data_IF_275514019980
#
_entry.id   IF_275514019980
#
_cell.length_a   1.000
_cell.length_b   1.000
_cell.length_c   1.000
_cell.angle_alpha   90.00
_cell.angle_beta   90.00
_cell.angle_gamma   90.00
#
_symmetry.space_group_name_H-M   'P 1'
#
loop_
_entity.id
_entity.type
_entity.pdbx_description
1 polymer ?
#
# COMPACT_ATOMS: atom_id res chain seq x y z
N UNK A 1 -7.41 -14.03 6.60
CA UNK A 1 -8.51 -13.67 7.38
C UNK A 1 -9.71 -13.81 6.01
N UNK A 2 -9.64 -12.83 5.36
CA UNK A 2 -10.50 -12.72 4.12
C UNK A 2 -10.45 -13.80 3.33
N UNK A 3 -9.99 -14.67 2.84
CA UNK A 3 -10.13 -15.96 2.16
C UNK A 3 -10.19 -17.20 2.88
N UNK A 4 -10.65 -17.85 4.28
CA UNK A 4 -11.25 -18.53 5.14
C UNK A 4 -12.59 -17.58 5.21
N UNK A 5 -13.02 -16.18 4.99
CA UNK A 5 -14.25 -15.79 5.16
C UNK A 5 -14.87 -15.73 3.69
N UNK A 6 -14.26 -15.52 2.46
CA UNK A 6 -14.87 -16.16 1.42
C UNK A 6 -14.71 -17.70 1.47
N UNK A 7 -14.07 -18.20 1.33
CA UNK A 7 -14.70 -20.20 1.93
C UNK A 7 -15.72 -20.50 2.28
N UNK A 8 -15.35 -19.62 3.18
CA UNK A 8 -17.02 -19.89 4.24
C UNK A 8 -18.69 -19.43 3.34
N UNK A 9 -18.33 -18.45 2.92
CA UNK A 9 -19.29 -17.97 2.22
C UNK A 9 -19.44 -19.10 0.76
N UNK A 10 -18.63 -19.32 0.13
CA UNK A 10 -18.94 -20.37 -1.18
C UNK A 10 -18.98 -21.41 -0.77
N UNK A 11 -18.56 -21.74 0.22
CA UNK A 11 -18.84 -23.90 0.90
C UNK A 11 -19.63 -24.28 1.30
N UNK A 12 -20.54 -24.62 0.85
CA UNK A 12 -21.59 -25.18 2.09
C UNK A 12 -21.44 -26.21 2.41
N UNK A 13 -21.85 -26.89 3.95
CA UNK A 13 -21.31 -27.99 4.48
C UNK A 13 -20.15 -28.63 4.34
N UNK A 14 -19.02 -27.90 4.68
CA UNK A 14 -17.82 -28.55 4.71
C UNK A 14 -17.53 -28.31 6.28
N UNK A 15 -16.81 -29.19 6.65
CA UNK A 15 -16.01 -29.50 7.98
C UNK A 15 -14.55 -27.98 8.27
N UNK A 16 -14.25 -27.72 7.03
CA UNK A 16 -13.19 -26.39 7.14
C UNK A 16 -12.51 -25.87 6.08
N UNK A 17 -12.25 -24.95 6.56
CA UNK A 17 -12.02 -23.42 5.89
C UNK A 17 -10.30 -23.11 5.06
N UNK A 18 -9.67 -24.45 4.75
CA UNK A 18 -8.27 -24.51 4.34
C UNK A 18 -7.71 -24.61 5.68
N UNK A 19 -6.61 -24.70 5.22
CA UNK A 19 -4.87 -23.84 5.93
C UNK A 19 -4.93 -22.32 6.24
N UNK A 20 -5.13 -21.97 7.79
CA UNK A 20 -4.18 -20.77 7.69
C UNK A 20 -2.60 -20.70 7.54
N UNK A 21 -1.76 -21.87 7.90
CA UNK A 21 -0.74 -21.46 7.19
C UNK A 21 -0.25 -21.30 5.83
N UNK A 22 -0.72 -22.43 5.10
CA UNK A 22 -0.34 -22.15 3.53
C UNK A 22 -1.12 -20.53 3.18
N UNK A 23 -2.42 -20.72 3.83
CA UNK A 23 -3.28 -19.22 3.21
C UNK A 23 -1.25 -17.34 3.73
N UNK A 24 -1.23 -17.63 4.57
CA UNK A 24 -0.44 -17.01 5.34
C UNK A 24 1.19 -16.78 4.66
N UNK A 25 1.64 -18.16 4.49
CA UNK A 25 3.06 -18.10 3.64
C UNK A 25 3.05 -17.89 2.52
N UNK A 26 1.35 -18.32 1.24
CA UNK A 26 1.45 -18.04 0.21
C UNK A 26 0.98 -16.71 0.08
N UNK A 27 -0.13 -15.75 0.62
CA UNK A 27 0.14 -14.35 0.95
C UNK A 27 1.09 -13.66 0.94
N UNK A 28 2.10 -14.08 1.77
CA UNK A 28 3.50 -13.01 2.12
C UNK A 28 4.83 -13.35 1.01
N UNK A 29 4.62 -14.58 0.64
CA UNK A 29 5.71 -14.86 0.00
C UNK A 29 5.70 -14.29 -1.46
N UNK A 30 4.59 -15.01 -2.29
CA UNK A 30 4.40 -14.93 -3.13
C UNK A 30 3.43 -13.43 -3.39
N UNK A 31 3.04 -12.43 -2.74
CA UNK A 31 2.04 -11.66 -3.13
C UNK A 31 2.58 -10.50 -2.83
N UNK A 32 2.55 -10.02 -1.11
CA UNK A 32 3.24 -9.03 -0.40
C UNK A 32 4.55 -9.24 -0.66
N UNK A 33 5.46 -9.91 -0.52
CA UNK A 33 6.86 -9.73 -0.49
C UNK A 33 7.59 -9.69 -2.39
N UNK A 34 6.86 -10.27 -3.41
CA UNK A 34 7.39 -10.28 -4.43
C UNK A 34 6.59 -8.63 -5.07
N UNK A 35 5.59 -8.42 -4.83
CA UNK A 35 4.94 -7.00 -5.35
C UNK A 35 5.81 -5.47 -4.23
N UNK A 36 6.30 -6.42 -3.14
CA UNK A 36 6.45 -4.78 -2.24
C UNK A 36 7.90 -4.58 -2.88
N UNK A 37 8.92 -6.11 -3.45
CA UNK A 37 10.01 -6.16 -3.71
C UNK A 37 10.02 -5.23 -5.30
N UNK A 38 8.74 -5.27 -5.91
CA UNK A 38 9.27 -4.63 -7.33
C UNK A 38 8.49 -3.07 -7.01
N UNK A 39 7.94 -2.83 -6.13
CA UNK A 39 7.43 -0.99 -5.63
C UNK A 39 8.99 -0.69 -5.09
N UNK A 40 9.48 -1.61 -4.68
CA UNK A 40 10.75 -0.63 -3.59
C UNK A 40 11.92 0.03 -4.68
N UNK A 41 11.63 -1.11 -5.87
CA UNK A 41 13.25 -1.49 -7.19
C UNK A 41 12.63 0.14 -7.08
N UNK A 42 11.35 0.38 -7.91
CA UNK A 42 10.96 1.69 -8.74
C UNK A 42 11.17 3.11 -7.88
N UNK A 43 10.73 2.37 -6.30
CA UNK A 43 10.63 3.90 -5.06
C UNK A 43 11.87 4.56 -4.95
N UNK A 44 12.79 3.49 -4.96
CA UNK A 44 14.71 3.98 -5.40
C UNK A 44 14.97 4.24 -6.21
N UNK A 45 14.39 3.92 -7.59
CA UNK A 45 14.57 4.64 -8.51
C UNK A 45 14.02 5.94 -9.00
N UNK A 46 12.92 6.38 -8.21
CA UNK A 46 12.65 7.54 -8.23
C UNK A 46 13.36 8.84 -6.81
N UNK A 47 14.40 8.05 -6.27
CA UNK A 47 15.14 8.90 -5.38
C UNK A 47 14.75 8.44 -3.78
N UNK A 48 13.64 7.56 -3.03
CA UNK A 48 13.53 6.82 -2.14
C UNK A 48 14.70 6.27 -1.66
N UNK A 49 15.13 6.41 -0.21
CA UNK A 49 16.54 6.46 0.28
C UNK A 49 16.24 4.89 1.01
N UNK A 50 17.36 3.80 0.38
CA UNK A 50 17.67 2.64 0.67
C UNK A 50 18.92 2.53 1.17
N UNK A 51 19.94 2.72 1.99
CA UNK A 51 20.72 1.99 2.73
C UNK A 51 21.14 1.47 4.09
N UNK A 52 21.90 1.75 4.50
CA UNK A 52 22.29 1.18 5.97
C UNK A 52 23.64 2.13 6.43
N UNK A 53 24.01 3.56 5.81
CA UNK A 53 24.36 4.14 6.34
C UNK A 53 24.40 4.85 7.17
N UNK A 54 25.31 5.61 8.33
CA UNK A 54 24.91 6.57 9.32
C UNK A 54 24.28 7.61 9.01
N UNK A 55 23.84 8.65 9.49
CA UNK A 55 23.12 9.89 9.38
C UNK A 55 24.28 10.75 9.00
N UNK A 56 24.32 11.51 7.91
CA UNK A 56 24.91 12.54 7.55
C UNK A 56 24.85 14.25 7.64
N UNK A 57 25.94 14.61 8.25
CA UNK A 57 26.05 15.70 8.67
C UNK A 57 26.04 16.44 7.47
N UNK A 58 25.37 17.28 7.01
CA UNK A 58 25.30 18.48 6.36
C UNK A 58 25.21 19.94 6.25
N UNK A 59 26.27 20.70 5.98
CA UNK A 59 26.06 22.57 6.29
C UNK A 59 25.28 22.85 5.29
N UNK A 60 24.49 23.41 5.59
CA UNK A 60 23.37 24.45 4.49
C UNK A 60 24.11 25.47 4.33
N UNK A 61 23.75 25.95 3.06
CA UNK A 61 24.58 27.58 2.10
C UNK A 61 24.62 28.83 3.24
N UNK A 62 23.32 28.51 4.42
CA UNK A 62 22.93 29.70 4.81
C UNK A 62 24.64 29.60 6.11
N UNK A 63 25.26 27.81 6.37
CA UNK A 63 26.19 27.46 7.03
C UNK A 63 25.71 26.89 8.69
N UNK A 64 24.15 27.03 8.54
CA UNK A 64 24.04 26.12 9.33
C UNK A 64 23.68 24.43 9.65
N UNK A 65 23.83 23.94 10.49
CA UNK A 65 24.24 22.40 10.57
C UNK A 65 23.23 21.94 10.76
N UNK A 66 22.81 20.67 9.75
CA UNK A 66 21.73 19.57 9.32
C UNK A 66 22.44 18.47 9.41
N UNK A 67 21.00 17.07 10.16
CA UNK A 67 21.80 16.44 9.79
C UNK A 67 21.01 14.99 9.50
N UNK A 68 21.22 14.79 7.97
CA UNK A 68 19.90 14.21 7.14
C UNK A 68 20.13 12.12 7.35
N UNK A 69 18.91 11.82 7.76
CA UNK A 69 18.24 10.94 8.26
C UNK A 69 19.00 9.62 7.44
N UNK A 70 19.37 8.61 7.58
CA UNK A 70 19.63 7.76 6.47
C UNK A 70 18.93 6.50 6.79
N UNK A 71 18.37 5.19 6.04
CA UNK A 71 18.38 3.71 6.68
C UNK A 71 17.44 3.37 5.29
N UNK A 72 16.74 2.26 5.43
CA UNK A 72 16.61 1.15 4.67
C UNK A 72 14.83 1.44 3.78
N UNK A 73 14.67 2.41 4.03
CA UNK A 73 13.37 3.34 3.98
C UNK A 73 12.52 2.65 2.64
N UNK A 74 12.92 2.73 1.59
CA UNK A 74 12.17 2.17 0.31
C UNK A 74 11.36 0.59 0.73
N UNK A 75 12.24 -0.15 1.39
CA UNK A 75 11.80 -1.30 1.44
C UNK A 75 10.57 -1.62 2.59
N UNK A 76 10.70 -0.56 3.58
CA UNK A 76 9.09 -0.43 4.43
C UNK A 76 7.95 0.51 3.92
N UNK A 77 8.53 1.24 2.71
CA UNK A 77 7.68 2.07 2.10
C UNK A 77 6.62 1.37 1.12
N UNK A 78 7.51 0.35 0.77
CA UNK A 78 6.38 -0.15 -0.44
C UNK A 78 5.40 -1.65 0.06
N UNK A 79 5.94 -1.92 1.34
CA UNK A 79 5.18 -2.82 1.77
C UNK A 79 4.28 -2.03 3.37
N UNK A 80 4.66 -0.82 3.59
CA UNK A 80 3.38 -0.20 4.29
C UNK A 80 2.48 0.48 3.29
N UNK A 81 2.64 0.46 2.19
CA UNK A 81 1.53 0.73 1.22
C UNK A 81 0.64 -0.01 0.41
N UNK A 82 1.51 -1.32 0.15
CA UNK A 82 0.47 -2.59 -0.42
C UNK A 82 0.07 -3.24 0.99
N UNK A 83 0.75 -3.35 1.90
CA UNK A 83 -0.02 -3.78 3.26
C UNK A 83 -0.75 -2.55 3.73
N UNK A 84 -1.37 -1.92 3.40
CA UNK A 84 -1.98 -0.54 3.84
C UNK A 84 -2.12 -0.26 5.17
N UNK A 85 -0.72 -0.51 5.69
CA UNK A 85 -0.18 -0.27 7.20
C UNK A 85 0.10 1.10 7.86
N UNK A 86 0.34 1.78 7.00
CA UNK A 86 0.92 3.34 7.16
C UNK A 86 2.15 3.75 8.03
N UNK A 87 2.77 2.71 8.40
CA UNK A 87 3.94 2.86 9.23
C UNK A 87 5.20 3.65 8.70
N UNK A 88 5.47 4.64 8.15
CA UNK A 88 6.57 5.98 7.90
C UNK A 88 7.69 5.45 8.47
N UNK A 89 8.60 5.62 8.43
CA UNK A 89 10.07 5.12 8.58
C UNK A 89 10.35 6.60 8.61
N UNK A 90 10.26 7.90 8.49
CA UNK A 90 10.61 8.76 9.11
C UNK A 90 9.18 10.08 9.93
N UNK A 91 9.42 10.98 10.52
CA UNK A 91 8.29 10.79 11.40
C UNK A 91 6.56 11.45 10.82
N UNK A 92 6.96 12.38 9.54
CA UNK A 92 5.78 12.65 8.85
C UNK A 92 5.57 11.77 7.49
N UNK A 93 5.95 10.66 7.90
CA UNK A 93 5.49 9.39 6.61
C UNK A 93 5.66 9.69 5.40
N UNK A 94 4.58 9.46 4.34
CA UNK A 94 4.57 9.86 2.94
C UNK A 94 4.81 11.57 2.79
N UNK A 95 4.73 12.07 3.49
CA UNK A 95 4.83 13.45 3.11
C UNK A 95 6.80 14.19 3.57
N UNK A 96 7.45 13.14 3.80
CA UNK A 96 8.99 12.93 4.11
C UNK A 96 9.34 12.76 2.64
N UNK A 97 10.54 13.76 1.94
CA UNK A 97 11.34 13.65 0.72
C UNK A 97 12.15 12.36 0.49
N UNK A 98 12.34 11.98 1.38
CA UNK A 98 13.33 10.41 1.26
C UNK A 98 12.00 9.02 1.29
N UNK A 99 11.29 9.47 1.84
CA UNK A 99 9.88 8.54 1.63
C UNK A 99 9.49 8.49 0.02
N UNK A 100 8.64 9.69 -0.14
CA UNK A 100 7.75 10.20 -1.44
C UNK A 100 8.43 11.21 -2.18
N UNK A 101 9.72 10.76 -2.92
CA UNK A 101 10.64 12.55 -3.56
C UNK A 101 9.63 12.99 -4.80
N UNK A 102 9.11 12.22 -5.60
CA UNK A 102 8.34 13.06 -6.78
C UNK A 102 6.81 12.45 -6.70
N UNK A 103 6.00 13.68 -7.52
CA UNK A 103 5.13 12.82 -8.13
C UNK A 103 4.47 11.78 -8.83
N UNK A 104 5.75 11.07 -9.50
CA UNK A 104 5.51 9.55 -10.05
C UNK A 104 5.76 8.78 -8.88
N UNK A 105 6.19 8.57 -7.42
CA UNK A 105 6.22 8.19 -6.19
C UNK A 105 5.15 8.17 -5.89
N UNK A 106 4.57 9.37 -5.74
CA UNK A 106 3.61 9.30 -5.23
C UNK A 106 2.34 8.66 -5.88
N UNK A 107 1.99 8.92 -6.81
CA UNK A 107 1.35 7.87 -7.72
C UNK A 107 1.35 6.13 -7.72
N UNK A 108 1.94 6.30 -7.68
CA UNK A 108 2.63 3.99 -7.45
C UNK A 108 2.27 4.03 -5.59
N UNK A 109 2.73 5.25 -4.83
CA UNK A 109 2.37 4.20 -3.81
C UNK A 109 0.78 4.89 -3.42
N UNK A 110 0.27 5.63 -3.63
CA UNK A 110 -1.51 5.73 -3.97
C UNK A 110 -2.02 4.35 -4.61
N UNK A 111 -1.66 3.71 -5.68
CA UNK A 111 -2.18 3.26 -6.64
C UNK A 111 -1.79 1.81 -5.74
N UNK A 112 -0.81 1.47 -4.91
CA UNK A 112 -0.28 0.60 -4.30
C UNK A 112 -1.32 0.42 -2.85
N UNK A 113 -1.80 1.56 -2.50
CA UNK A 113 -2.95 1.54 -1.30
C UNK A 113 -3.84 0.91 -1.73
N UNK A 114 -4.64 0.69 -2.68
CA UNK A 114 -6.39 0.12 -3.14
C UNK A 114 -5.95 -1.10 -3.89
N UNK A 115 -4.40 -1.36 -4.62
CA UNK A 115 -4.24 -2.29 -5.22
C UNK A 115 -4.88 -4.02 -4.43
N UNK A 116 -4.42 -4.13 -3.49
CA UNK A 116 -5.05 -5.49 -3.06
C UNK A 116 -6.06 -5.44 -2.29
N UNK A 117 -6.63 -4.11 -2.02
CA UNK A 117 -7.92 -4.14 -1.88
C UNK A 117 -8.69 -4.65 -2.77
N UNK A 118 -8.81 -3.83 -3.97
CA UNK A 118 -9.18 -4.17 -4.93
C UNK A 118 -9.07 -5.51 -6.09
N UNK A 119 -8.02 -6.23 -5.83
CA UNK A 119 -7.84 -7.36 -6.37
C UNK A 119 -9.23 -8.04 -5.39
N UNK A 120 -8.47 -8.06 -4.16
CA UNK A 120 -9.49 -8.88 -3.38
C UNK A 120 -10.89 -9.02 -3.75
N UNK A 121 -11.52 -7.77 -4.53
CA UNK A 121 -12.87 -8.26 -4.76
C UNK A 121 -12.99 -8.52 -6.12
N UNK A 122 -11.91 -8.97 -6.65
CA UNK A 122 -12.35 -10.09 -7.96
C UNK A 122 -12.18 -11.00 -7.40
N UNK A 123 -11.05 -11.68 -6.77
CA UNK A 123 -10.72 -12.48 -6.09
C UNK A 123 -12.35 -13.22 -5.62
N UNK A 124 -12.81 -12.62 -4.89
CA UNK A 124 -14.34 -13.03 -4.03
C UNK A 124 -14.99 -13.44 -5.28
N UNK A 125 -15.75 -12.81 -6.03
CA UNK A 125 -16.16 -12.95 -7.03
C UNK A 125 -15.51 -14.06 -7.77
N UNK A 126 -14.85 -14.81 -8.06
CA UNK A 126 -14.16 -15.64 -8.80
C UNK A 126 -14.43 -17.17 -7.72
N UNK A 127 -14.37 -16.45 -6.52
CA UNK A 127 -14.26 -17.64 -5.40
C UNK A 127 -15.67 -17.98 -5.12
N UNK A 128 -16.55 -17.31 -5.11
CA UNK A 128 -18.14 -17.53 -5.02
C UNK A 128 -18.43 -18.07 -6.21
N UNK A 129 -17.81 -17.94 -7.43
CA UNK A 129 -18.01 -18.74 -8.45
C UNK A 129 -19.28 -17.60 -9.78
N UNK A 130 -19.87 -16.11 -8.80
CA UNK A 130 -19.82 -15.52 -9.59
C UNK A 130 -19.08 -14.03 -10.04
N UNK A 131 -18.50 -14.11 -10.81
CA UNK A 131 -17.83 -12.36 -11.07
C UNK A 131 -18.81 -11.28 -10.97
N UNK A 132 -19.81 -11.31 -10.88
CA UNK A 132 -20.71 -10.22 -11.33
C UNK A 132 -20.74 -9.24 -9.56
N UNK A 133 -20.48 -10.61 -9.05
CA UNK A 133 -20.81 -10.21 -7.41
C UNK A 133 -19.56 -9.10 -6.90
N UNK A 134 -18.14 -9.78 -7.28
CA UNK A 134 -16.84 -8.97 -7.24
C UNK A 134 -17.65 -7.65 -8.12
N UNK A 135 -17.63 -7.33 -9.41
CA UNK A 135 -17.53 -6.22 -9.67
C UNK A 135 -18.16 -5.41 -8.76
N UNK A 136 -19.68 -6.08 -8.34
CA UNK A 136 -21.08 -5.33 -7.21
C UNK A 136 -20.08 -4.60 -6.25
N UNK A 137 -19.51 -5.57 -5.79
CA UNK A 137 -18.97 -4.79 -3.99
C UNK A 137 -17.15 -3.71 -4.79
N UNK A 138 -16.64 -3.93 -5.69
CA UNK A 138 -15.48 -2.65 -6.42
C UNK A 138 -16.27 -1.76 -6.69
N UNK A 139 -17.44 -1.67 -6.95
CA UNK A 139 -18.39 -0.71 -7.85
C UNK A 139 -18.87 0.23 -7.10
N UNK A 140 -19.43 -0.50 -5.77
CA UNK A 140 -19.51 0.19 -4.44
C UNK A 140 -18.57 0.85 -4.03
N UNK A 141 -17.53 0.46 -3.49
CA UNK A 141 -16.10 0.54 -2.99
C UNK A 141 -15.80 1.67 -3.62
N UNK A 142 -15.66 1.63 -4.93
CA UNK A 142 -14.93 3.08 -5.49
C UNK A 142 -15.62 4.21 -5.49
N UNK A 143 -17.54 3.61 -5.98
CA UNK A 143 -18.28 4.73 -5.74
C UNK A 143 -18.02 5.51 -4.66
N UNK A 144 -18.45 5.16 -3.36
CA UNK A 144 -17.81 5.74 -1.91
C UNK A 144 -16.56 6.65 -2.26
N UNK A 145 -15.66 6.00 -2.47
CA UNK A 145 -13.67 6.64 -2.48
C UNK A 145 -13.95 7.84 -3.65
N UNK A 146 -14.40 7.72 -4.96
CA UNK A 146 -14.70 9.07 -5.17
C UNK A 146 -15.79 9.82 -5.00
N UNK A 147 -16.90 10.00 -4.31
CA UNK A 147 -17.47 10.53 -4.13
C UNK A 147 -17.00 11.49 -2.91
N UNK A 148 -15.90 10.44 -1.65
CA UNK A 148 -15.33 11.18 -0.56
C UNK A 148 -14.19 11.87 -1.33
N UNK A 149 -13.40 11.41 -2.04
CA UNK A 149 -12.02 12.02 -2.90
C UNK A 149 -12.81 13.64 -3.43
N UNK A 150 -13.81 13.55 -4.03
CA UNK A 150 -14.48 15.09 -4.51
C UNK A 150 -14.63 16.29 -3.88
N UNK A 151 -15.49 15.24 -2.20
CA UNK A 151 -15.86 16.20 -1.73
C UNK A 151 -14.78 16.85 -0.60
N UNK A 152 -13.91 16.16 -0.41
CA UNK A 152 -12.06 16.42 -0.04
C UNK A 152 -11.44 17.63 -0.29
N UNK A 153 -11.22 17.41 -1.99
CA UNK A 153 -11.22 18.19 -2.70
C UNK A 153 -11.54 19.86 -2.94
N UNK A 154 -13.16 19.29 -3.08
CA UNK A 154 -13.46 20.57 -2.87
C UNK A 154 -14.12 21.43 -1.85
N UNK A 155 -13.72 20.95 -0.29
CA UNK A 155 -13.36 21.26 0.76
C UNK A 155 -12.18 22.05 0.90
N UNK A 156 -10.96 21.47 0.50
CA UNK A 156 -9.72 21.76 0.52
C UNK A 156 -9.72 23.15 -0.87
N UNK A 157 -10.24 23.48 -1.81
CA UNK A 157 -9.91 24.63 -2.40
C UNK A 157 -10.90 25.38 -1.81
N UNK A 158 -11.99 25.56 -1.11
CA UNK A 158 -12.85 26.56 -0.92
C UNK A 158 -12.14 27.42 0.33
N UNK A 159 -11.51 26.02 1.23
CA UNK A 159 -10.57 26.71 2.51
C UNK A 159 -9.48 27.70 2.57
N UNK A 160 -8.97 28.01 0.82
CA UNK A 160 -8.21 28.92 0.46
C UNK A 160 -8.43 29.89 -0.04
#
# INVERSE_FOLDING_TARGET
MFLAFTRGIARKQVTGLGNFWVDLTRSTVHVLLTFSLVLALFLVGEGVVQNFSAYVPAKTIEGAEQLLPQGPAASQVAIKQLGSNGGGFFGVNSAHPYENPTPWSNFLEMISLILLASACTYVFGVMVGSKRQGWGLFAAMMSMLVVMLALSLWSEYELR
#
